data_IF_845527854412
#
_entry.id   IF_845527854412
#
_cell.length_a   1.000
_cell.length_b   1.000
_cell.length_c   1.000
_cell.angle_alpha   90.00
_cell.angle_beta   90.00
_cell.angle_gamma   90.00
#
_symmetry.space_group_name_H-M   'P 1'
#
loop_
_entity.id
_entity.type
_entity.pdbx_description
1 polymer ?
#
# COMPACT_ATOMS: atom_id res chain seq x y z
N UNK A 1 -32.39 4.66 5.60
CA UNK A 1 -31.85 3.55 6.17
C UNK A 1 -32.33 2.38 5.83
N UNK A 2 -31.12 1.38 6.01
CA UNK A 2 -31.10 -0.02 5.67
C UNK A 2 -32.03 -0.78 6.91
N UNK A 3 -32.76 -1.81 5.63
CA UNK A 3 -33.53 -2.84 6.34
C UNK A 3 -33.04 -3.33 7.40
N UNK A 4 -33.29 -3.53 8.47
CA UNK A 4 -33.04 -4.25 9.37
C UNK A 4 -32.34 -6.05 9.08
N UNK A 5 -32.64 -6.17 8.01
CA UNK A 5 -32.42 -7.52 7.87
C UNK A 5 -31.18 -7.51 6.95
N UNK A 6 -30.75 -6.60 6.55
CA UNK A 6 -29.50 -6.15 5.73
C UNK A 6 -28.72 -6.53 6.40
N UNK A 7 -27.70 -7.22 5.83
CA UNK A 7 -25.92 -7.37 6.24
C UNK A 7 -24.96 -6.19 6.14
N UNK A 8 -24.37 -5.97 6.94
CA UNK A 8 -23.34 -4.88 7.15
C UNK A 8 -21.97 -5.57 7.15
N UNK A 9 -21.19 -5.39 5.65
CA UNK A 9 -19.98 -5.94 5.14
C UNK A 9 -18.95 -4.66 5.18
N UNK A 10 -18.09 -4.56 5.96
CA UNK A 10 -16.46 -3.33 6.11
C UNK A 10 -15.84 -4.32 4.90
N UNK A 11 -14.86 -4.06 4.08
CA UNK A 11 -13.98 -4.10 3.43
C UNK A 11 -12.42 -3.33 4.07
N UNK A 12 -11.67 -3.93 4.90
CA UNK A 12 -10.77 -3.32 5.34
C UNK A 12 -9.42 -3.04 4.00
N UNK A 13 -9.75 -1.45 3.63
CA UNK A 13 -8.24 -0.90 2.50
C UNK A 13 -6.89 -0.87 3.39
N UNK A 14 -6.59 -0.73 4.26
CA UNK A 14 -5.00 -1.22 4.94
C UNK A 14 -4.71 -2.47 5.36
N UNK A 15 -3.43 -2.38 5.42
CA UNK A 15 -3.38 -4.03 6.21
C UNK A 15 -3.47 -4.16 7.66
N UNK A 16 -3.77 -2.76 8.37
CA UNK A 16 -4.24 -2.71 9.73
C UNK A 16 -5.46 -1.95 10.14
N UNK A 17 -6.59 -1.72 11.11
CA UNK A 17 -6.92 -0.91 11.41
C UNK A 17 -6.34 -0.49 12.38
N UNK A 18 -6.83 0.92 12.48
CA UNK A 18 -6.09 2.42 13.19
C UNK A 18 -6.64 2.02 15.02
N UNK A 19 -6.03 1.95 15.86
CA UNK A 19 -6.71 2.42 16.86
C UNK A 19 -7.25 4.00 17.56
N UNK A 20 -8.61 4.20 17.69
CA UNK A 20 -9.06 3.24 18.59
C UNK A 20 -10.42 2.77 17.55
N UNK A 21 -9.74 1.88 16.62
CA UNK A 21 -10.60 0.98 15.75
C UNK A 21 -11.61 1.95 14.44
N UNK A 22 -11.08 2.47 13.07
CA UNK A 22 -11.94 3.60 12.52
C UNK A 22 -12.64 2.80 11.58
N UNK A 23 -12.34 0.98 11.50
CA UNK A 23 -13.13 0.04 10.30
C UNK A 23 -13.34 -1.05 10.92
N UNK A 24 -12.91 -1.47 11.93
CA UNK A 24 -13.73 -2.75 12.42
C UNK A 24 -14.53 -2.27 13.77
N UNK A 25 -15.73 -2.10 13.74
CA UNK A 25 -16.33 -1.43 15.00
C UNK A 25 -16.93 -3.08 16.02
N UNK A 26 -17.51 -2.52 16.96
CA UNK A 26 -18.76 -3.77 17.68
C UNK A 26 -19.97 -3.55 17.61
N UNK A 27 -20.10 -3.90 16.45
CA UNK A 27 -21.69 -4.31 15.94
C UNK A 27 -21.22 -5.35 14.98
N UNK A 28 -23.42 -5.67 14.55
CA UNK A 28 -23.35 -7.08 13.77
C UNK A 28 -22.98 -6.45 12.54
N UNK A 29 -21.15 -6.77 12.43
CA UNK A 29 -20.84 -6.78 10.98
C UNK A 29 -19.83 -7.65 10.34
N UNK A 30 -19.81 -8.11 8.81
CA UNK A 30 -18.52 -9.05 8.77
C UNK A 30 -17.64 -7.99 8.05
N UNK A 31 -16.55 -8.49 8.91
CA UNK A 31 -14.79 -7.61 7.80
C UNK A 31 -14.70 -7.90 7.18
N UNK A 32 -14.04 -7.75 5.97
CA UNK A 32 -12.97 -8.82 4.65
C UNK A 32 -11.74 -8.06 5.08
N UNK A 33 -10.03 -8.84 5.88
CA UNK A 33 -9.69 -8.33 6.50
C UNK A 33 -8.32 -9.11 4.93
N UNK A 34 -7.34 -7.92 4.13
CA UNK A 34 -6.11 -8.32 3.28
C UNK A 34 -5.03 -8.48 3.99
N UNK A 35 -5.23 -8.83 5.24
CA UNK A 35 -3.91 -8.79 6.57
C UNK A 35 -4.36 -9.68 7.50
N UNK A 36 -3.36 -11.00 7.75
CA UNK A 36 -3.64 -11.37 9.06
C UNK A 36 -3.56 -10.34 10.49
N UNK A 37 -3.18 -9.39 10.50
CA UNK A 37 -3.08 -8.27 11.36
C UNK A 37 -4.59 -7.72 11.76
N UNK A 38 -5.36 -7.41 10.57
CA UNK A 38 -6.58 -6.89 10.50
C UNK A 38 -7.32 -8.04 10.86
N UNK A 39 -7.03 -9.33 10.74
CA UNK A 39 -8.02 -10.18 11.01
C UNK A 39 -7.28 -10.35 12.98
N UNK A 40 -6.46 -10.34 13.09
CA UNK A 40 -6.40 -10.83 14.47
C UNK A 40 -6.86 -9.65 15.77
N UNK A 41 -7.09 -8.60 15.19
CA UNK A 41 -7.76 -7.23 15.88
C UNK A 41 -8.78 -7.13 15.84
N UNK A 42 -9.65 -7.52 14.55
CA UNK A 42 -11.10 -7.89 14.62
C UNK A 42 -12.16 -9.33 15.47
N UNK A 43 -10.86 -10.56 16.11
CA UNK A 43 -10.85 -11.25 16.72
C UNK A 43 -10.93 -10.75 18.57
N UNK A 44 -9.43 -9.69 18.69
CA UNK A 44 -9.23 -9.03 19.88
C UNK A 44 -10.58 -7.91 20.47
N UNK A 45 -11.29 -7.87 19.02
CA UNK A 45 -12.60 -6.57 19.65
C UNK A 45 -13.50 -7.10 19.72
N UNK A 46 -13.89 -8.83 19.24
CA UNK A 46 -14.72 -10.23 20.14
C UNK A 46 -15.53 -10.26 18.85
N UNK A 47 -15.43 -9.99 17.73
CA UNK A 47 -15.81 -10.50 16.52
C UNK A 47 -16.30 -11.98 16.38
N UNK A 48 -17.23 -12.51 15.88
CA UNK A 48 -16.78 -13.99 15.72
C UNK A 48 -16.06 -14.37 14.72
N UNK A 49 -15.64 -15.28 14.85
CA UNK A 49 -14.64 -16.25 13.49
C UNK A 49 -15.47 -16.27 12.01
N UNK A 50 -16.63 -16.62 12.37
CA UNK A 50 -17.86 -16.59 11.05
C UNK A 50 -18.18 -15.05 10.24
N UNK A 51 -17.75 -14.16 10.91
CA UNK A 51 -18.00 -13.16 10.74
C UNK A 51 -16.75 -11.86 10.09
N UNK A 52 -15.29 -12.78 10.32
CA UNK A 52 -14.11 -12.37 9.75
C UNK A 52 -14.21 -13.08 8.63
N UNK A 53 -13.50 -12.65 7.80
CA UNK A 53 -13.64 -12.89 6.51
C UNK A 53 -11.94 -12.70 6.03
N UNK A 54 -11.32 -13.55 5.39
CA UNK A 54 -9.59 -13.46 4.79
C UNK A 54 -9.78 -13.48 3.44
N UNK A 55 -9.08 -12.09 2.76
CA UNK A 55 -8.64 -12.42 1.30
C UNK A 55 -7.07 -12.28 1.47
N UNK A 56 -6.46 -12.67 -0.14
CA UNK A 56 -4.99 -12.79 -0.27
C UNK A 56 -4.25 -11.52 0.34
N UNK A 57 -5.10 -10.34 -0.30
CA UNK A 57 -4.35 -8.85 0.11
C UNK A 57 -5.34 -8.08 -0.06
N UNK A 58 -4.88 -6.92 -0.50
CA UNK A 58 -5.54 -5.59 -0.70
C UNK A 58 -6.62 -5.60 -1.90
N UNK A 59 -7.72 -5.05 -2.48
CA UNK A 59 -8.23 -5.16 -3.39
C UNK A 59 -7.81 -4.54 -4.52
N UNK A 60 -7.29 -4.62 -5.44
CA UNK A 60 -6.95 -3.92 -6.32
C UNK A 60 -7.54 -3.70 -7.88
N UNK A 61 -7.49 -2.86 -8.73
CA UNK A 61 -7.96 -2.84 -9.95
C UNK A 61 -7.33 -3.75 -10.83
N UNK A 62 -8.51 -4.66 -11.97
CA UNK A 62 -8.05 -5.88 -12.63
C UNK A 62 -6.73 -5.53 -13.64
N UNK A 63 -6.55 -4.10 -14.16
CA UNK A 63 -5.29 -3.97 -14.97
C UNK A 63 -3.98 -4.09 -13.94
N UNK A 64 -4.18 -4.19 -12.51
CA UNK A 64 -2.84 -4.55 -11.92
C UNK A 64 -2.50 -6.06 -12.26
N UNK A 65 -3.49 -7.37 -12.48
CA UNK A 65 -3.46 -8.67 -12.35
C UNK A 65 -3.24 -9.03 -14.01
N UNK A 66 -3.19 -7.98 -15.14
CA UNK A 66 -2.99 -8.52 -16.61
C UNK A 66 -1.40 -8.25 -16.53
N UNK A 67 -0.54 -8.93 -16.85
CA UNK A 67 0.82 -8.47 -17.46
C UNK A 67 0.36 -8.29 -18.62
N UNK A 68 1.58 -6.75 -18.80
CA UNK A 68 2.06 -6.40 -20.56
C UNK A 68 2.43 -6.81 -21.12
N UNK A 69 3.67 -7.48 -20.48
CA UNK A 69 5.24 -7.91 -20.86
C UNK A 69 5.79 -7.47 -21.90
N UNK A 70 6.01 -5.70 -21.68
CA UNK A 70 6.62 -4.82 -22.32
C UNK A 70 8.05 -5.30 -22.53
N UNK A 71 8.90 -5.07 -23.59
CA UNK A 71 9.84 -5.08 -24.04
C UNK A 71 10.83 -3.86 -23.04
N UNK A 72 10.98 -4.07 -22.11
CA UNK A 72 11.68 -2.92 -21.03
C UNK A 72 12.23 -2.42 -21.25
N UNK A 73 13.24 -2.64 -22.57
CA UNK A 73 14.11 -2.36 -23.00
C UNK A 73 14.02 -1.26 -24.21
N UNK A 74 13.21 -1.84 -24.90
CA UNK A 74 12.43 -0.75 -26.13
C UNK A 74 11.31 0.71 -25.06
N UNK A 75 11.11 -0.45 -24.06
CA UNK A 75 9.67 1.00 -23.27
C UNK A 75 11.07 2.23 -22.40
N UNK A 76 11.42 1.34 -22.17
CA UNK A 76 12.67 2.43 -21.44
C UNK A 76 13.50 3.55 -22.75
N UNK A 77 13.83 2.89 -23.45
CA UNK A 77 14.14 3.96 -24.67
C UNK A 77 12.92 4.63 -25.08
N UNK A 78 11.94 4.16 -25.34
CA UNK A 78 10.59 5.18 -25.94
C UNK A 78 10.59 6.42 -24.41
N UNK A 79 10.95 6.18 -23.50
CA UNK A 79 11.25 7.24 -22.42
C UNK A 79 11.92 8.12 -21.87
N UNK A 80 12.86 7.73 -22.90
CA UNK A 80 14.12 8.60 -23.09
C UNK A 80 15.30 7.91 -21.76
N UNK A 81 14.93 6.99 -21.70
CA UNK A 81 15.87 6.53 -20.49
C UNK A 81 16.75 5.13 -21.43
N UNK A 82 17.78 4.96 -20.41
CA UNK A 82 18.96 3.79 -20.85
C UNK A 82 18.07 2.52 -20.74
N UNK A 83 18.51 1.62 -21.85
CA UNK A 83 17.46 0.70 -21.93
C UNK A 83 18.17 -0.69 -20.76
N UNK A 84 19.39 -0.70 -20.17
CA UNK A 84 20.44 -1.16 -19.17
C UNK A 84 20.21 -0.68 -17.74
N UNK A 85 19.91 0.24 -17.83
CA UNK A 85 20.45 1.68 -16.20
C UNK A 85 18.99 0.68 -15.35
N UNK A 86 19.57 0.47 -14.51
CA UNK A 86 18.20 0.34 -12.94
C UNK A 86 17.43 1.44 -12.78
N UNK A 87 16.02 1.19 -12.97
CA UNK A 87 15.39 1.93 -13.19
C UNK A 87 13.78 2.13 -11.89
N UNK A 88 13.82 3.35 -11.14
CA UNK A 88 12.92 3.38 -10.48
C UNK A 88 11.66 4.12 -10.49
N UNK A 89 10.93 3.61 -10.49
CA UNK A 89 9.58 4.50 -10.15
C UNK A 89 8.93 5.51 -8.97
N UNK A 90 9.12 6.27 -8.91
CA UNK A 90 8.70 7.26 -7.84
C UNK A 90 7.07 7.76 -7.90
N UNK A 91 6.34 7.56 -6.95
CA UNK A 91 4.51 8.11 -7.14
C UNK A 91 4.06 8.36 -5.86
N UNK A 92 3.54 9.11 -5.42
CA UNK A 92 2.68 9.69 -4.47
C UNK A 92 1.05 9.56 -4.35
N UNK A 93 0.59 9.00 -4.99
CA UNK A 93 -0.55 8.80 -5.39
C UNK A 93 -1.15 9.51 -6.82
N UNK A 94 -2.72 9.76 -6.73
CA UNK A 94 -2.99 10.66 -7.92
C UNK A 94 -3.07 11.97 -7.49
N UNK A 95 -3.06 12.24 -6.59
CA UNK A 95 -3.02 13.64 -6.37
C UNK A 95 -1.32 14.23 -6.44
N UNK A 96 -0.99 13.24 -6.31
CA UNK A 96 1.14 13.64 -5.84
C UNK A 96 1.84 14.41 -4.72
N UNK A 97 2.55 14.79 -5.04
CA UNK A 97 3.22 15.15 -3.56
C UNK A 97 5.03 15.81 -4.38
N UNK A 98 5.15 17.30 -3.42
CA UNK A 98 6.60 18.14 -3.92
C UNK A 98 7.30 17.01 -3.16
N UNK A 99 7.45 15.91 -2.24
CA UNK A 99 8.13 15.11 -2.22
C UNK A 99 8.98 14.31 -2.95
N UNK A 100 8.31 14.03 -4.55
CA UNK A 100 8.62 13.37 -5.48
C UNK A 100 10.07 14.28 -6.14
N UNK A 101 9.99 15.67 -5.67
CA UNK A 101 11.14 16.45 -6.21
C UNK A 101 11.96 16.50 -5.40
N UNK A 102 12.03 16.53 -4.06
CA UNK A 102 13.03 16.05 -2.81
C UNK A 102 13.78 14.86 -3.00
N UNK A 103 13.07 13.65 -3.14
CA UNK A 103 13.28 12.32 -4.06
C UNK A 103 14.66 12.59 -4.98
N UNK A 104 14.43 13.38 -6.30
CA UNK A 104 14.51 13.09 -7.79
C UNK A 104 16.16 13.97 -7.32
N UNK A 105 15.94 15.05 -6.55
CA UNK A 105 16.97 15.95 -5.95
C UNK A 105 17.58 15.28 -5.24
N UNK A 106 17.99 14.50 -4.39
CA UNK A 106 18.51 13.73 -2.96
C UNK A 106 19.08 12.47 -4.62
N UNK A 107 18.29 11.42 -5.61
CA UNK A 107 18.99 10.64 -6.73
C UNK A 107 19.81 11.33 -7.45
N UNK A 108 19.69 12.81 -8.07
CA UNK A 108 20.35 13.10 -9.13
C UNK A 108 21.80 13.89 -9.02
N UNK A 109 22.49 12.16 -8.70
CA UNK A 109 23.94 12.82 -8.24
C UNK A 109 24.69 12.08 -9.65
N UNK A 110 25.75 12.74 -9.89
CA UNK A 110 26.90 12.30 -10.78
C UNK A 110 26.90 11.08 -11.05
N UNK A 111 27.54 10.10 -11.89
CA UNK A 111 28.01 8.69 -11.54
C UNK A 111 26.79 7.64 -11.06
N UNK A 112 25.47 8.03 -10.40
CA UNK A 112 24.32 7.01 -10.37
C UNK A 112 24.14 6.17 -10.86
N UNK A 113 24.40 5.36 -10.52
CA UNK A 113 23.91 3.83 -11.44
C UNK A 113 22.18 3.72 -11.67
N UNK A 114 21.42 4.32 -11.55
CA UNK A 114 20.15 4.53 -11.48
C UNK A 114 19.02 5.71 -12.59
N UNK A 115 18.22 5.48 -13.43
CA UNK A 115 17.76 6.48 -13.45
C UNK A 115 16.26 6.28 -13.16
N UNK A 116 15.10 6.89 -13.16
CA UNK A 116 13.90 7.68 -12.86
C UNK A 116 13.25 7.92 -13.68
N UNK A 117 11.91 7.28 -13.03
CA UNK A 117 10.20 7.32 -13.98
C UNK A 117 9.57 8.27 -12.87
N UNK A 118 9.01 9.47 -13.26
CA UNK A 118 8.50 10.25 -11.89
C UNK A 118 7.16 10.72 -12.40
N UNK A 119 6.34 10.09 -11.19
CA UNK A 119 4.70 9.94 -11.87
C UNK A 119 4.40 11.31 -10.85
N UNK A 120 4.01 12.18 -12.03
CA UNK A 120 3.66 13.34 -10.37
C UNK A 120 2.23 13.89 -9.85
N UNK A 121 1.07 12.95 -10.84
CA UNK A 121 -0.47 13.07 -10.62
C UNK A 121 -0.44 14.17 -11.19
N UNK A 122 -1.63 15.22 -10.17
CA UNK A 122 -2.22 16.42 -10.61
C UNK A 122 -1.41 17.14 -10.41
N UNK A 123 -0.35 17.08 -9.95
CA UNK A 123 0.52 17.96 -8.84
C UNK A 123 1.64 18.72 -10.08
N UNK A 124 0.93 19.62 -10.78
CA UNK A 124 1.62 20.64 -11.90
C UNK A 124 2.83 21.03 -11.58
N UNK A 125 2.98 21.74 -10.39
CA UNK A 125 4.15 22.37 -9.65
C UNK A 125 5.23 21.42 -9.35
N UNK A 126 5.18 20.18 -8.73
CA UNK A 126 6.09 19.27 -8.87
C UNK A 126 6.40 18.65 -9.98
N UNK A 127 5.93 18.65 -11.19
CA UNK A 127 6.03 18.34 -12.71
C UNK A 127 7.04 19.35 -13.52
N UNK A 128 6.55 20.76 -13.05
CA UNK A 128 7.02 21.91 -13.79
C UNK A 128 8.79 21.64 -13.40
N UNK A 129 9.19 21.23 -11.96
CA UNK A 129 10.18 21.77 -10.91
C UNK A 129 10.97 20.70 -11.71
N UNK A 130 10.30 19.20 -11.83
CA UNK A 130 11.29 17.92 -12.35
C UNK A 130 11.38 18.59 -13.54
N UNK A 131 10.50 18.97 -14.93
CA UNK A 131 10.98 19.23 -15.93
C UNK A 131 12.37 20.34 -16.08
N UNK A 132 12.28 21.55 -15.34
CA UNK A 132 13.26 22.62 -15.14
C UNK A 132 14.32 21.76 -14.96
N UNK A 133 14.40 20.92 -14.30
CA UNK A 133 15.90 20.35 -13.27
C UNK A 133 16.92 20.11 -13.90
N UNK A 134 18.13 20.81 -13.94
CA UNK A 134 19.51 19.80 -14.29
C UNK A 134 19.88 18.62 -13.92
N UNK A 135 19.64 17.93 -14.73
CA UNK A 135 19.68 16.46 -14.92
C UNK A 135 21.50 15.66 -15.21
N UNK A 136 21.48 15.08 -13.69
CA UNK A 136 22.46 14.07 -14.07
C UNK A 136 22.34 12.54 -14.18
N UNK A 137 21.07 12.22 -13.84
CA UNK A 137 20.78 10.72 -14.10
C UNK A 137 20.00 11.07 -15.31
N UNK A 138 19.40 10.20 -16.22
CA UNK A 138 18.04 10.25 -17.11
C UNK A 138 17.34 9.99 -16.28
N UNK A 139 15.44 10.85 -16.56
CA UNK A 139 14.98 10.80 -15.86
C UNK A 139 13.08 11.46 -16.81
N UNK A 140 12.33 10.31 -16.58
CA UNK A 140 10.96 10.52 -17.42
C UNK A 140 10.22 11.02 -16.55
N UNK A 141 9.41 12.31 -16.74
CA UNK A 141 8.55 12.91 -16.03
C UNK A 141 7.38 13.02 -16.30
N UNK A 142 6.02 12.22 -16.03
CA UNK A 142 4.78 12.63 -16.13
C UNK A 142 3.72 12.91 -15.42
N UNK A 143 2.67 13.62 -15.90
CA UNK A 143 1.43 13.90 -14.88
C UNK A 143 1.03 12.51 -14.46
N UNK A 144 -0.59 13.11 -14.63
CA UNK A 144 -1.98 12.40 -14.06
C UNK A 144 -1.93 11.16 -15.50
N UNK A 145 -1.78 9.78 -15.28
CA UNK A 145 -1.72 8.99 -16.70
C UNK A 145 -2.32 8.13 -15.89
N UNK A 146 -3.02 6.86 -16.73
CA UNK A 146 -3.69 5.62 -16.35
C UNK A 146 -2.69 4.55 -16.97
N UNK A 147 -1.62 4.81 -17.29
CA UNK A 147 -0.57 4.41 -17.94
C UNK A 147 0.08 3.19 -16.60
N UNK A 148 -0.35 3.33 -15.28
CA UNK A 148 0.45 3.59 -13.97
C UNK A 148 1.06 1.66 -14.40
N UNK A 149 0.01 0.54 -14.41
CA UNK A 149 1.02 -0.95 -14.51
C UNK A 149 2.19 -0.80 -15.84
N UNK A 150 2.41 -0.20 -17.15
CA UNK A 150 3.03 -0.53 -17.81
C UNK A 150 4.08 0.44 -17.20
N UNK A 151 4.67 1.71 -16.63
CA UNK A 151 5.47 2.32 -16.17
C UNK A 151 6.06 1.62 -14.85
N UNK A 152 4.86 0.43 -14.31
CA UNK A 152 5.63 -0.45 -12.96
C UNK A 152 6.10 -1.86 -13.80
N UNK A 153 5.54 -2.43 -15.21
CA UNK A 153 6.44 -3.01 -15.34
C UNK A 153 7.89 -2.71 -16.46
N UNK A 154 8.07 -1.75 -16.49
CA UNK A 154 9.34 -1.20 -16.93
C UNK A 154 10.15 -0.81 -15.61
N UNK A 155 10.04 -0.50 -14.86
CA UNK A 155 10.75 -0.15 -13.74
C UNK A 155 11.43 -1.91 -12.67
N UNK A 156 12.37 -1.20 -11.43
CA UNK A 156 13.19 -2.21 -11.39
C UNK A 156 12.52 -2.37 -9.45
N UNK A 157 12.25 -0.88 -9.33
CA UNK A 157 11.61 -0.97 -8.05
C UNK A 157 10.76 0.29 -7.65
N UNK A 158 9.97 0.66 -6.56
CA UNK A 158 9.20 1.46 -6.39
C UNK A 158 9.72 2.13 -5.25
N UNK A 159 9.37 3.50 -5.26
CA UNK A 159 9.44 4.61 -4.29
C UNK A 159 8.13 5.64 -4.21
N UNK A 160 7.36 5.53 -2.79
CA UNK A 160 6.79 6.02 -2.68
C UNK A 160 6.11 6.21 -0.62
N UNK A 161 4.83 6.48 -0.75
CA UNK A 161 4.19 6.88 0.85
C UNK A 161 4.01 5.34 0.74
N UNK A 162 3.52 4.82 2.23
CA UNK A 162 3.21 3.31 2.95
C UNK A 162 2.04 3.61 2.38
N UNK A 163 1.67 3.60 1.38
CA UNK A 163 -0.41 3.68 1.15
C UNK A 163 -0.50 2.13 0.44
N UNK A 164 -1.20 1.39 1.17
CA UNK A 164 -1.50 0.20 0.85
C UNK A 164 -1.77 -0.40 -0.51
N UNK A 165 -2.80 0.24 -1.30
CA UNK A 165 -3.03 0.36 -2.63
C UNK A 165 -1.75 0.10 -3.61
N UNK A 166 -0.33 1.33 -3.32
CA UNK A 166 0.51 1.99 -3.52
C UNK A 166 1.48 0.24 -3.87
N UNK A 167 1.71 0.10 -2.32
CA UNK A 167 2.62 -0.92 -2.03
C UNK A 167 1.89 -2.41 -3.00
N UNK A 168 0.64 -2.70 -2.73
CA UNK A 168 0.13 -4.13 -3.43
C UNK A 168 0.33 -3.84 -5.11
N UNK A 169 0.41 -2.78 -5.36
CA UNK A 169 0.41 -2.70 -6.89
C UNK A 169 1.40 -2.80 -7.63
N UNK A 170 2.81 -2.38 -6.50
CA UNK A 170 3.93 -2.57 -6.85
C UNK A 170 4.38 -3.67 -6.98
N UNK A 171 3.59 -4.94 -5.62
CA UNK A 171 4.54 -6.00 -5.21
C UNK A 171 3.64 -6.88 -6.33
N UNK A 172 2.44 -6.67 -6.92
CA UNK A 172 1.61 -7.15 -8.06
C UNK A 172 2.67 -7.15 -9.23
N UNK A 173 3.27 -6.06 -9.42
CA UNK A 173 4.67 -6.23 -10.93
C UNK A 173 5.76 -6.69 -10.25
N UNK A 174 5.88 -7.20 -9.22
CA UNK A 174 6.92 -7.82 -8.45
C UNK A 174 8.46 -6.66 -8.62
N UNK A 175 7.57 -5.51 -8.21
CA UNK A 175 8.86 -4.42 -7.72
C UNK A 175 8.82 -4.44 -6.21
N UNK A 176 10.27 -4.45 -5.81
CA UNK A 176 10.29 -4.31 -4.17
C UNK A 176 10.44 -2.97 -4.10
N UNK A 177 9.70 -2.27 -2.98
CA UNK A 177 9.27 -0.96 -2.38
C UNK A 177 10.47 -0.81 -1.53
N UNK A 178 10.93 0.93 -1.70
CA UNK A 178 11.17 1.94 -0.79
C UNK A 178 10.27 2.72 -0.16
N UNK A 179 9.69 2.69 1.25
CA UNK A 179 8.62 3.81 1.81
C UNK A 179 9.34 4.21 2.73
N UNK A 180 8.80 5.98 2.92
CA UNK A 180 8.97 6.55 3.42
C UNK A 180 7.84 6.38 5.23
N UNK A 181 8.16 6.86 5.95
CA UNK A 181 7.55 6.86 7.39
C UNK A 181 8.45 7.77 7.87
N UNK A 182 7.68 8.68 8.55
CA UNK A 182 7.96 9.25 9.71
C UNK A 182 6.91 9.56 10.41
N UNK A 183 7.55 11.25 11.27
CA UNK A 183 6.17 11.54 12.06
C UNK A 183 4.92 12.47 11.39
N UNK A 184 5.08 12.11 9.63
CA UNK A 184 3.95 12.90 9.70
C UNK A 184 2.79 11.65 8.30
N UNK A 185 3.47 10.26 9.08
CA UNK A 185 2.95 9.32 8.20
C UNK A 185 1.47 9.00 9.03
N UNK A 186 0.55 8.54 7.89
CA UNK A 186 -1.03 8.38 8.72
C UNK A 186 -1.08 7.41 9.83
N UNK A 187 -1.91 8.19 11.13
CA UNK A 187 -1.73 6.68 11.64
C UNK A 187 -2.07 5.36 11.19
N UNK A 188 -2.76 5.20 10.35
CA UNK A 188 -3.36 3.90 9.34
C UNK A 188 -2.59 3.32 9.13
N UNK A 189 -1.97 3.98 7.94
CA UNK A 189 -0.78 3.74 7.57
C UNK A 189 1.17 3.32 8.02
N UNK A 190 0.72 3.53 9.18
CA UNK A 190 2.31 3.20 10.01
C UNK A 190 2.68 1.38 9.83
N UNK A 191 1.98 0.83 10.15
CA UNK A 191 1.67 -0.62 10.14
C UNK A 191 1.69 -0.82 8.57
N UNK A 192 1.78 -0.31 7.51
CA UNK A 192 2.13 -1.27 6.59
C UNK A 192 3.77 -0.63 5.78
N UNK A 193 4.19 0.38 6.58
CA UNK A 193 5.53 0.20 6.73
C UNK A 193 6.34 -1.17 7.29
N UNK A 194 5.69 -1.65 8.42
CA UNK A 194 6.19 -2.39 9.35
C UNK A 194 5.80 -4.02 8.57
N UNK A 195 4.84 -3.78 7.85
CA UNK A 195 4.49 -5.04 6.73
C UNK A 195 5.42 -5.41 5.81
N UNK A 196 5.83 -4.31 5.13
CA UNK A 196 6.71 -4.48 4.13
C UNK A 196 8.02 -4.52 4.55
N UNK A 197 8.67 -4.74 5.95
CA UNK A 197 9.53 -5.10 6.21
C UNK A 197 9.29 -6.39 7.19
N UNK A 198 8.25 -6.93 7.37
CA UNK A 198 7.96 -8.31 7.94
C UNK A 198 8.18 -9.03 6.95
N UNK A 199 7.74 -8.62 5.59
CA UNK A 199 8.07 -9.54 4.35
C UNK A 199 8.94 -9.63 3.65
N UNK A 200 9.56 -8.53 4.13
CA UNK A 200 11.06 -8.52 3.63
C UNK A 200 10.60 -8.50 2.18
N UNK A 201 9.74 -7.32 1.79
CA UNK A 201 9.42 -7.09 -0.04
C UNK A 201 9.94 -5.39 -0.32
N UNK A 202 10.34 -5.03 0.58
CA UNK A 202 11.22 -3.96 0.66
C UNK A 202 12.18 -3.20 1.91
N UNK A 203 12.35 -2.06 1.76
CA UNK A 203 12.76 -1.10 2.94
C UNK A 203 11.89 -0.01 3.33
N UNK A 204 12.07 0.50 4.78
CA UNK A 204 11.72 1.75 4.77
C UNK A 204 12.86 2.59 5.21
N UNK A 205 12.33 4.32 4.91
CA UNK A 205 13.32 5.65 5.24
C UNK A 205 12.66 6.51 6.00
N UNK A 206 13.32 6.84 7.39
CA UNK A 206 12.68 8.17 8.04
C UNK A 206 12.67 9.67 7.45
N UNK A 207 13.41 9.49 6.22
CA UNK A 207 13.75 10.97 5.68
C UNK A 207 14.26 10.51 4.30
N UNK A 208 14.02 11.33 3.41
CA UNK A 208 14.83 11.57 2.15
C UNK A 208 15.97 11.43 2.00
N UNK A 209 17.29 12.18 3.06
CA UNK A 209 18.40 11.85 3.38
C UNK A 209 18.99 10.63 3.13
N UNK A 210 18.24 9.79 3.16
CA UNK A 210 18.15 8.30 3.46
C UNK A 210 18.03 7.62 2.55
N UNK A 211 17.42 8.13 1.01
CA UNK A 211 17.16 7.71 0.15
C UNK A 211 17.81 6.70 -1.02
N UNK A 212 19.20 7.68 -1.03
CA UNK A 212 20.35 7.07 -2.33
C UNK A 212 20.96 5.90 -1.26
N UNK A 213 21.00 5.86 0.32
CA UNK A 213 21.31 4.67 0.65
C UNK A 213 20.19 3.23 0.91
N UNK A 214 18.81 3.93 1.01
CA UNK A 214 18.39 2.89 0.69
C UNK A 214 18.28 1.87 -0.75
N UNK A 215 18.06 3.21 -1.64
CA UNK A 215 18.64 2.49 -3.21
C UNK A 215 19.66 1.66 -3.59
N UNK A 216 20.63 1.85 -2.66
CA UNK A 216 22.11 1.30 -2.68
C UNK A 216 21.40 -0.06 -2.08
N UNK A 217 21.40 0.04 -0.73
CA UNK A 217 20.54 -1.37 -0.18
C UNK A 217 19.99 -2.66 -0.63
N UNK A 218 18.86 -1.73 -1.35
CA UNK A 218 17.99 -2.25 -2.23
C UNK A 218 18.31 -3.26 -3.50
N UNK A 219 18.98 -2.15 -4.51
CA UNK A 219 19.65 -2.59 -5.27
C UNK A 219 20.80 -3.74 -5.26
N UNK A 220 21.28 -3.55 -4.01
CA UNK A 220 22.50 -4.53 -3.57
C UNK A 220 22.43 -6.49 -4.44
N UNK A 221 23.55 -6.38 -5.27
CA UNK A 221 23.40 -8.13 -5.86
C UNK A 221 23.27 -8.91 -5.21
N UNK A 222 23.32 -9.14 -3.83
CA UNK A 222 23.01 -10.38 -3.45
C UNK A 222 21.39 -10.21 -2.50
N UNK A 223 20.84 -9.30 -2.68
CA UNK A 223 19.85 -8.88 -1.65
C UNK A 223 18.52 -8.66 -2.86
N UNK A 224 19.00 -8.28 -3.83
CA UNK A 224 17.85 -7.36 -4.83
C UNK A 224 17.07 -8.94 -5.16
N UNK A 225 17.61 -10.16 -5.58
CA UNK A 225 17.18 -10.98 -6.32
C UNK A 225 15.84 -11.72 -5.16
N UNK A 226 16.35 -11.92 -3.97
CA UNK A 226 15.61 -12.49 -2.75
C UNK A 226 14.62 -11.25 -2.60
N UNK A 227 14.48 -9.93 -2.60
CA UNK A 227 13.58 -9.20 -2.31
C UNK A 227 12.51 -9.09 -3.73
N UNK A 228 13.33 -9.06 -5.13
CA UNK A 228 12.30 -9.40 -6.45
C UNK A 228 11.20 -10.82 -6.43
N UNK A 229 11.70 -11.84 -5.63
CA UNK A 229 11.21 -13.24 -5.84
C UNK A 229 10.34 -13.34 -4.58
N UNK A 230 10.59 -12.41 -3.91
CA UNK A 230 9.46 -12.07 -2.71
C UNK A 230 8.08 -11.42 -2.96
N UNK A 231 8.52 -10.14 -3.66
CA UNK A 231 7.25 -9.12 -4.40
C UNK A 231 6.40 -9.76 -5.62
N UNK A 232 7.16 -10.58 -5.94
CA UNK A 232 6.85 -11.73 -7.11
C UNK A 232 5.67 -12.96 -6.46
N UNK A 233 6.07 -13.47 -5.21
CA UNK A 233 5.54 -14.34 -4.55
C UNK A 233 4.63 -13.92 -3.75
N UNK A 234 4.06 -12.47 -3.68
CA UNK A 234 3.08 -12.03 -2.92
C UNK A 234 1.88 -12.48 -3.29
N UNK A 235 0.87 -13.09 -3.38
CA UNK A 235 0.09 -13.59 -3.82
C UNK A 235 -1.23 -12.40 -3.28
N UNK A 236 -2.31 -11.83 -4.64
CA UNK A 236 -2.66 -10.98 -4.36
C UNK A 236 -4.21 -11.34 -4.88
N UNK A 237 -5.10 -11.78 -4.67
CA UNK A 237 -6.20 -12.22 -5.90
C UNK A 237 -7.77 -11.72 -5.33
N UNK A 238 -7.34 -10.32 -4.35
CA UNK A 238 -8.73 -10.07 -3.36
C UNK A 238 -9.82 -9.53 -4.34
N UNK A 239 -9.57 -8.94 -5.42
CA UNK A 239 -10.95 -8.59 -6.65
C UNK A 239 -11.34 -9.93 -6.95
N UNK A 240 -11.17 -10.90 -7.00
CA UNK A 240 -12.16 -11.97 -7.52
C UNK A 240 -12.25 -13.06 -6.04
N UNK A 241 -11.85 -12.72 -4.59
CA UNK A 241 -12.11 -13.34 -3.73
C UNK A 241 -13.14 -12.26 -2.84
N UNK A 242 -13.23 -11.27 -3.21
CA UNK A 242 -14.37 -10.27 -2.08
C UNK A 242 -15.77 -10.41 -2.65
N UNK A 243 -16.14 -10.54 -3.91
CA UNK A 243 -17.32 -11.28 -4.65
C UNK A 243 -18.06 -12.48 -4.01
N UNK A 244 -17.03 -13.39 -4.17
CA UNK A 244 -17.54 -14.65 -3.29
C UNK A 244 -17.74 -14.70 -2.04
N UNK A 245 -17.18 -13.51 -1.26
CA UNK A 245 -17.48 -13.52 0.09
C UNK A 245 -18.61 -12.49 0.15
N UNK A 246 -19.31 -11.88 -0.38
CA UNK A 246 -20.20 -11.04 -0.54
C UNK A 246 -21.39 -12.16 -0.59
N UNK A 247 -21.40 -12.59 -2.01
CA UNK A 247 -21.99 -13.74 -2.16
C UNK A 247 -22.60 -14.81 -0.89
N UNK A 248 -21.08 -15.88 -0.64
CA UNK A 248 -21.84 -16.10 1.21
C UNK A 248 -22.18 -15.34 2.41
N UNK A 249 -22.03 -14.07 2.50
CA UNK A 249 -22.25 -13.38 3.60
C UNK A 249 -24.05 -13.22 3.03
N UNK A 250 -24.54 -12.89 1.64
CA UNK A 250 -25.56 -13.03 1.78
C UNK A 250 -26.66 -14.28 1.94
N UNK A 251 -25.94 -15.10 1.55
CA UNK A 251 -26.68 -16.40 1.60
C UNK A 251 -26.60 -17.08 3.12
N UNK A 252 -25.64 -16.92 3.96
CA UNK A 252 -25.80 -17.19 5.62
C UNK A 252 -27.17 -17.28 6.10
N UNK A 253 -27.60 -18.23 6.46
CA UNK A 253 -29.08 -17.98 7.47
C UNK A 253 -28.91 -17.36 8.60
N UNK A 254 -29.93 -15.92 8.75
CA UNK A 254 -29.51 -15.16 9.54
C UNK A 254 -30.28 -15.54 10.83
N UNK A 255 -29.42 -15.03 11.98
CA UNK A 255 -30.34 -15.55 13.44
C UNK A 255 -31.09 -14.52 13.56
N UNK A 256 -32.22 -14.91 13.91
CA UNK A 256 -33.35 -14.10 14.11
C UNK A 256 -32.76 -12.85 15.46
N UNK A 257 -33.85 -11.73 15.09
CA UNK A 257 -32.92 -10.63 15.58
C UNK A 257 -32.81 -10.85 17.36
N UNK A 258 -32.37 -11.13 17.59
CA UNK A 258 -32.10 -11.44 19.45
C UNK A 258 -32.43 -9.76 20.02
N UNK A 259 -33.58 -9.03 20.25
CA UNK A 259 -34.03 -7.63 20.86
C UNK A 259 -33.03 -7.76 22.16
N UNK A 260 -32.15 -7.82 22.64
CA UNK A 260 -31.55 -6.96 23.74
C UNK A 260 -31.75 -5.72 23.65
N UNK A 261 -31.34 -5.45 24.81
CA UNK A 261 -31.28 -3.65 24.84
C UNK A 261 -29.53 -3.31 24.60
N UNK A 262 -29.29 -2.02 23.29
CA UNK A 262 -28.40 -1.97 22.78
C UNK A 262 -27.40 -1.67 24.18
N UNK A 263 -25.98 -1.91 23.99
CA UNK A 263 -25.30 -2.07 25.20
C UNK A 263 -24.43 -0.01 24.95
N UNK A 264 -24.91 0.60 26.08
CA UNK A 264 -24.86 2.46 26.00
C UNK A 264 -23.31 2.37 25.53
N UNK A 265 -23.51 3.09 24.01
CA UNK A 265 -21.60 3.53 23.48
C UNK A 265 -20.96 4.04 24.50
N UNK A 266 -21.40 4.85 25.10
CA UNK A 266 -20.40 5.79 25.82
C UNK A 266 -19.55 4.34 27.22
N UNK A 267 -20.08 3.73 27.70
CA UNK A 267 -19.55 2.72 28.83
C UNK A 267 -18.63 1.73 28.19
N UNK A 268 -18.97 1.32 26.77
CA UNK A 268 -17.81 0.68 26.27
C UNK A 268 -16.80 0.73 25.64
N UNK A 269 -16.37 2.57 25.79
CA UNK A 269 -15.41 3.24 25.56
C UNK A 269 -14.11 3.59 27.29
N UNK A 270 -15.02 3.61 27.97
CA UNK A 270 -14.19 3.22 28.81
C UNK A 270 -13.35 2.10 29.26
N UNK A 271 -13.84 0.75 29.11
CA UNK A 271 -13.57 -0.20 29.58
C UNK A 271 -12.62 -0.80 28.52
N UNK A 272 -12.62 -0.63 27.40
CA UNK A 272 -11.49 -1.10 26.42
C UNK A 272 -10.45 0.06 26.40
N UNK A 273 -10.13 1.67 26.84
CA UNK A 273 -9.04 1.96 27.14
C UNK A 273 -8.09 2.03 28.36
N UNK A 274 -8.65 0.76 29.09
CA UNK A 274 -7.88 0.77 30.91
C UNK A 274 -7.50 -0.60 30.80
N UNK A 275 -7.56 -1.20 29.45
CA UNK A 275 -7.23 -2.31 29.39
C UNK A 275 -6.44 -3.07 28.24
N UNK A 276 -5.46 -1.76 27.34
CA UNK A 276 -4.90 -1.96 26.39
C UNK A 276 -3.33 -1.58 26.60
N UNK A 277 -3.27 -2.68 26.72
CA UNK A 277 -0.74 -2.33 27.25
C UNK A 277 -0.39 -2.10 26.38
N UNK A 278 -0.99 -1.15 25.37
CA UNK A 278 0.11 -0.53 23.93
C UNK A 278 -0.12 0.84 24.00
N UNK A 279 -0.88 1.42 25.03
CA UNK A 279 -1.50 2.79 25.36
C UNK A 279 -0.51 3.67 26.01
N UNK A 280 0.54 2.73 26.67
CA UNK A 280 1.78 3.29 27.15
C UNK A 280 3.36 4.03 26.46
N UNK A 281 2.55 4.09 25.16
CA UNK A 281 4.11 4.97 24.02
C UNK A 281 3.34 5.77 23.85
N UNK A 282 2.72 6.72 23.63
CA UNK A 282 1.93 7.49 22.97
C UNK A 282 1.89 8.88 23.63
N UNK A 283 2.57 8.98 24.79
CA UNK A 283 2.60 10.10 25.52
C UNK A 283 3.72 11.11 25.28
#
# INVERSE_FOLDING_TARGET
MASPTTPVATILTDFADYPPHFWIERQDQYVICGSERAAAQAVRLGLPDSHILRTSGMILHPRFYTSLNPDRAAERVRLGLHPGRSTGLVLFGGEGSMEIVKIAKALNRPRSPIQLILLCGKHQRAAAELRAMKRHIPMFVEGFTRDIPLYMETADFFIGKPGPGSISEALAKGLPVILQRNAWTLAHERYNSEWVEERQVGVTVHGFWEIAKAVEKLLDPQRYPGLRARALATRNEAVYEIPRLLEQILSMPRAAATSGPDPDPAQAWHSAALSNPDSAHWA
#
